data_IF_538656041178
#
_entry.id   IF_538656041178
#
_cell.length_a   1.000
_cell.length_b   1.000
_cell.length_c   1.000
_cell.angle_alpha   90.00
_cell.angle_beta   90.00
_cell.angle_gamma   90.00
#
_symmetry.space_group_name_H-M   'P 1'
#
loop_
_entity.id
_entity.type
_entity.pdbx_description
1 polymer ?
#
# COMPACT_ATOMS: atom_id res chain seq x y z
N UNK A 1 -15.53 -2.73 -14.28
CA UNK A 1 -14.78 -1.75 -14.54
C UNK A 1 -13.51 -2.61 -15.23
N UNK A 2 -13.54 -1.74 -16.74
CA UNK A 2 -12.70 -2.57 -17.78
C UNK A 2 -11.96 -1.20 -17.79
N UNK A 3 -10.63 -1.56 -16.88
CA UNK A 3 -9.54 -0.58 -16.59
C UNK A 3 -8.54 -1.27 -16.38
N UNK A 4 -7.13 -1.00 -17.11
CA UNK A 4 -5.37 -1.77 -17.16
C UNK A 4 -5.52 -1.66 -15.36
N UNK A 5 -5.55 -2.85 -14.80
CA UNK A 5 -5.41 -3.19 -13.31
C UNK A 5 -4.26 -2.93 -13.50
N UNK A 6 -2.81 -3.25 -13.68
CA UNK A 6 -1.25 -3.18 -13.67
C UNK A 6 -1.34 -2.10 -13.19
N UNK A 7 -1.90 -1.02 -14.41
CA UNK A 7 -1.66 0.90 -14.16
C UNK A 7 -2.12 0.78 -13.39
N UNK A 8 -3.22 0.43 -12.79
CA UNK A 8 -4.14 1.33 -11.42
C UNK A 8 -3.29 0.45 -10.19
N UNK A 9 -2.93 -0.35 -10.24
CA UNK A 9 -2.28 -0.80 -9.03
C UNK A 9 -0.72 -0.48 -8.76
N UNK A 10 -0.21 -0.07 -9.84
CA UNK A 10 1.07 0.85 -10.20
C UNK A 10 1.05 2.22 -9.38
N UNK A 11 -0.09 2.90 -9.56
CA UNK A 11 0.04 4.10 -9.26
C UNK A 11 -1.01 4.50 -7.87
N UNK A 12 -0.86 3.13 -7.06
CA UNK A 12 -1.69 3.38 -5.55
C UNK A 12 -0.95 2.80 -4.70
N UNK A 13 0.22 1.31 -5.18
CA UNK A 13 0.54 0.67 -4.37
C UNK A 13 1.31 1.43 -3.26
N UNK A 14 2.66 2.26 -3.95
CA UNK A 14 3.33 2.90 -2.95
C UNK A 14 2.87 3.66 -2.18
N UNK A 15 1.54 4.77 -2.47
CA UNK A 15 1.28 5.90 -1.57
C UNK A 15 0.51 4.66 -0.44
N UNK A 16 -0.22 3.49 -0.75
CA UNK A 16 -1.03 2.92 0.51
C UNK A 16 0.25 2.16 1.47
N UNK A 17 1.26 1.41 0.95
CA UNK A 17 2.64 1.22 1.63
C UNK A 17 2.89 2.47 2.56
N UNK A 18 3.54 3.42 2.26
CA UNK A 18 3.40 4.62 2.73
C UNK A 18 2.47 4.95 3.98
N UNK A 19 1.40 5.22 3.69
CA UNK A 19 0.56 5.51 4.33
C UNK A 19 0.44 4.58 5.90
N UNK A 20 0.52 3.29 5.48
CA UNK A 20 0.50 1.79 6.60
C UNK A 20 1.81 2.18 7.52
N UNK A 21 2.95 2.27 7.01
CA UNK A 21 4.27 2.77 7.46
C UNK A 21 4.09 3.75 8.50
N UNK A 22 3.67 5.11 7.69
CA UNK A 22 3.68 6.39 8.64
C UNK A 22 2.19 6.36 9.69
N UNK A 23 1.43 5.16 9.80
CA UNK A 23 0.31 4.80 11.06
C UNK A 23 1.34 4.39 12.12
N UNK A 24 2.57 4.00 12.12
CA UNK A 24 3.17 3.59 13.17
C UNK A 24 2.56 2.77 14.20
N UNK A 25 1.23 1.96 13.62
CA UNK A 25 1.02 1.06 14.57
C UNK A 25 1.67 -0.16 14.91
N UNK A 26 1.58 -1.24 15.93
CA UNK A 26 2.30 -2.24 15.49
C UNK A 26 1.93 -3.41 14.97
N UNK A 27 1.27 -3.40 13.82
CA UNK A 27 0.47 -4.74 13.27
C UNK A 27 1.25 -4.47 12.01
N UNK A 28 1.44 -6.13 11.46
CA UNK A 28 1.67 -6.02 10.33
C UNK A 28 0.49 -5.87 9.06
N UNK A 29 0.40 -4.76 8.88
CA UNK A 29 -0.57 -4.23 7.76
C UNK A 29 -0.63 -4.97 6.49
N UNK A 30 -1.79 -5.27 5.78
CA UNK A 30 -1.42 -6.30 4.56
C UNK A 30 -3.08 -5.11 3.41
N UNK A 31 -2.16 -4.78 2.55
CA UNK A 31 -3.21 -4.08 1.54
C UNK A 31 -3.65 -5.52 1.00
N UNK A 32 -5.07 -5.29 0.47
CA UNK A 32 -6.09 -6.54 -0.54
C UNK A 32 -6.09 -6.00 -1.31
N UNK A 33 -5.86 -5.48 -2.90
CA UNK A 33 -6.47 -5.57 -4.28
C UNK A 33 -7.30 -6.40 -4.93
N UNK A 34 -8.78 -5.99 -5.34
CA UNK A 34 -9.33 -6.55 -5.57
C UNK A 34 -10.47 -7.12 -4.94
N UNK A 35 -10.17 -6.25 -3.84
CA UNK A 35 -11.81 -5.88 -2.61
C UNK A 35 -12.41 -4.77 -2.99
N UNK A 36 -13.75 -4.69 -3.01
CA UNK A 36 -14.08 -3.43 -3.17
C UNK A 36 -14.81 -2.62 -2.35
N UNK A 37 -14.38 -1.73 -1.46
CA UNK A 37 -14.22 -1.30 -0.47
C UNK A 37 -15.86 -0.85 0.06
N UNK A 38 -17.10 -0.79 -0.51
CA UNK A 38 -18.26 -0.39 -0.81
C UNK A 38 -19.15 -0.84 -0.02
N UNK A 39 -18.63 -2.73 -0.37
CA UNK A 39 -19.36 -4.11 0.41
C UNK A 39 -18.73 -5.25 0.57
N UNK A 40 -17.39 -4.96 0.44
CA UNK A 40 -16.21 -6.00 0.93
C UNK A 40 -16.30 -7.02 -0.23
N UNK A 41 -16.67 -6.75 -0.99
CA UNK A 41 -17.13 -8.15 -2.24
C UNK A 41 -15.64 -7.79 -2.92
N UNK A 42 -15.12 -9.65 -3.45
CA UNK A 42 -14.15 -9.72 -3.84
C UNK A 42 -14.66 -9.94 -5.48
N UNK A 43 -13.89 -9.23 -5.66
CA UNK A 43 -14.29 -8.66 -7.51
C UNK A 43 -13.16 -9.19 -8.15
N UNK A 44 -11.69 -9.19 -7.22
CA UNK A 44 -10.80 -9.91 -8.21
C UNK A 44 -9.90 -8.70 -8.71
N UNK A 45 -8.59 -8.98 -9.34
CA UNK A 45 -7.93 -8.47 -10.24
C UNK A 45 -7.34 -9.42 -11.26
N UNK A 46 -8.34 -9.13 -12.79
CA UNK A 46 -7.80 -10.32 -14.01
C UNK A 46 -6.30 -10.44 -14.13
N UNK A 47 -5.52 -11.16 -13.69
CA UNK A 47 -4.43 -11.64 -13.99
C UNK A 47 -3.58 -12.67 -14.85
N UNK A 48 -3.33 -12.71 -16.40
CA UNK A 48 -2.72 -14.18 -16.96
C UNK A 48 -1.27 -14.63 -16.40
N UNK A 49 -0.73 -15.44 -16.83
CA UNK A 49 0.63 -16.01 -15.81
C UNK A 49 1.69 -14.98 -15.80
N UNK A 50 1.66 -14.42 -16.94
CA UNK A 50 3.05 -13.29 -17.70
C UNK A 50 2.49 -11.74 -16.71
N UNK A 51 1.06 -11.76 -16.55
CA UNK A 51 0.64 -10.33 -15.53
C UNK A 51 0.71 -10.29 -14.17
N UNK A 52 1.35 -11.73 -13.44
CA UNK A 52 1.46 -12.44 -12.38
C UNK A 52 2.92 -11.76 -11.88
N UNK A 53 4.10 -11.99 -12.45
CA UNK A 53 5.32 -11.92 -12.47
C UNK A 53 5.60 -10.69 -13.02
N UNK A 54 4.99 -9.88 -13.95
CA UNK A 54 5.22 -8.31 -14.43
C UNK A 54 4.93 -7.60 -12.90
N UNK A 55 3.78 -7.84 -12.46
CA UNK A 55 2.90 -7.06 -11.29
C UNK A 55 3.89 -7.06 -10.14
N UNK A 56 4.54 -8.46 -10.02
CA UNK A 56 5.70 -8.25 -8.72
C UNK A 56 6.68 -7.34 -9.13
N UNK A 57 6.69 -7.79 -10.22
CA UNK A 57 8.20 -6.91 -10.70
C UNK A 57 7.75 -4.97 -10.54
N UNK A 58 6.76 -4.91 -10.73
CA UNK A 58 6.18 -3.51 -10.93
C UNK A 58 6.14 -3.10 -9.36
N UNK A 59 5.59 -4.12 -8.46
CA UNK A 59 5.17 -3.39 -7.01
C UNK A 59 6.64 -3.03 -6.16
N UNK A 60 7.50 -3.75 -6.59
CA UNK A 60 8.90 -4.27 -5.98
C UNK A 60 9.78 -3.10 -6.79
N UNK A 61 9.57 -2.73 -7.96
CA UNK A 61 10.46 -1.25 -8.46
C UNK A 61 9.56 -0.15 -7.23
N UNK A 62 8.42 -0.07 -7.26
CA UNK A 62 7.28 1.29 -6.73
C UNK A 62 7.98 0.68 -5.40
N UNK A 63 7.94 -0.49 -4.39
CA UNK A 63 8.31 -0.03 -3.24
C UNK A 63 10.48 0.06 -3.13
N UNK A 64 10.73 0.12 -3.93
CA UNK A 64 12.53 0.29 -3.45
C UNK A 64 12.50 1.98 -3.68
N UNK A 65 11.59 2.17 -4.89
CA UNK A 65 11.85 3.71 -4.76
C UNK A 65 11.31 4.61 -3.38
N UNK A 66 10.88 3.91 -2.37
CA UNK A 66 10.02 4.62 -1.05
C UNK A 66 10.93 5.13 -0.14
N UNK A 67 11.35 6.18 0.38
CA UNK A 67 12.23 6.57 1.13
C UNK A 67 11.71 7.19 2.51
N UNK A 68 12.77 6.76 3.46
CA UNK A 68 13.61 6.03 3.98
C UNK A 68 13.75 4.73 2.92
N UNK A 69 14.41 3.87 2.38
CA UNK A 69 14.35 2.53 2.17
C UNK A 69 14.17 1.45 2.52
N UNK A 70 13.07 0.65 1.96
CA UNK A 70 13.07 -0.56 2.53
C UNK A 70 13.39 -1.71 1.99
N UNK A 71 13.92 -2.57 3.00
CA UNK A 71 14.52 -3.86 2.89
C UNK A 71 13.44 -4.88 1.68
N UNK A 72 14.02 -5.33 0.65
CA UNK A 72 13.20 -6.04 -0.05
C UNK A 72 12.71 -7.69 0.74
N UNK A 73 13.16 -8.03 1.48
CA UNK A 73 12.83 -9.23 2.41
C UNK A 73 11.83 -8.71 3.57
N UNK A 74 11.54 -7.26 3.83
CA UNK A 74 10.60 -6.95 4.72
C UNK A 74 9.18 -6.94 4.55
N UNK A 75 8.91 -6.80 3.32
CA UNK A 75 7.86 -6.57 2.10
C UNK A 75 7.19 -8.60 1.86
N UNK A 76 6.14 -8.94 1.02
CA UNK A 76 5.80 -10.06 0.73
C UNK A 76 4.68 -9.61 -0.25
N UNK A 77 4.46 -10.28 -1.55
CA UNK A 77 3.61 -9.93 -2.66
C UNK A 77 3.03 -11.29 -2.95
N UNK A 78 1.92 -11.38 -2.65
CA UNK A 78 1.05 -12.58 -2.40
C UNK A 78 -0.19 -12.57 -3.09
N UNK A 79 -0.65 -13.41 -4.47
CA UNK A 79 -1.34 -13.57 -5.11
C UNK A 79 -2.76 -14.96 -4.51
N UNK A 80 -3.34 -14.23 -4.15
CA UNK A 80 -4.78 -15.74 -3.64
C UNK A 80 -5.85 -15.37 -5.10
N UNK A 81 -5.69 -16.88 -5.59
CA UNK A 81 -7.00 -16.99 -6.35
C UNK A 81 -8.07 -17.41 -5.83
N UNK A 82 -8.82 -16.18 -6.22
CA UNK A 82 -10.59 -16.30 -6.31
C UNK A 82 -11.51 -17.47 -6.59
N UNK A 83 -11.89 -18.07 -5.55
CA UNK A 83 -12.79 -18.95 -6.00
C UNK A 83 -14.29 -18.77 -5.84
N UNK A 84 -15.07 -19.62 -6.98
CA UNK A 84 -16.62 -19.63 -6.93
C UNK A 84 -17.21 -20.55 -5.48
N UNK A 85 -16.68 -20.86 -5.19
CA UNK A 85 -16.62 -21.90 -3.50
C UNK A 85 -16.66 -23.34 -3.75
N UNK A 86 -16.24 -24.17 -5.29
CA UNK A 86 -16.44 -25.05 -6.21
C UNK A 86 -15.05 -25.38 -6.77
N UNK A 87 -14.46 -24.05 -7.47
CA UNK A 87 -13.20 -24.09 -8.30
C UNK A 87 -12.61 -23.18 -7.53
N UNK A 88 -11.11 -22.80 -8.25
CA UNK A 88 -10.72 -21.15 -8.66
C UNK A 88 -11.20 -20.90 -9.60
N UNK A 89 -11.34 -19.39 -9.81
CA UNK A 89 -11.59 -18.68 -11.44
C UNK A 89 -10.83 -18.53 -11.90
N UNK A 90 -10.48 -19.07 -13.22
CA UNK A 90 -9.26 -19.19 -14.15
C UNK A 90 -8.78 -17.14 -13.79
N UNK A 91 -7.28 -17.35 -13.44
CA UNK A 91 -6.64 -16.10 -14.02
C UNK A 91 -7.06 -14.86 -13.08
N UNK A 92 -8.45 -14.70 -12.02
CA UNK A 92 -8.52 -14.01 -11.26
C UNK A 92 -7.67 -14.24 -9.40
N UNK A 93 -7.65 -13.20 -9.37
CA UNK A 93 -6.66 -12.79 -7.79
C UNK A 93 -7.04 -12.07 -7.15
N UNK A 94 -6.95 -12.23 -5.88
CA UNK A 94 -6.72 -11.10 -4.96
C UNK A 94 -5.38 -10.79 -4.55
N UNK A 95 -4.59 -9.82 -4.94
CA UNK A 95 -3.40 -9.56 -4.67
C UNK A 95 -3.15 -9.06 -3.17
N UNK A 96 -2.57 -9.50 -2.58
CA UNK A 96 -2.09 -9.02 -1.14
C UNK A 96 -0.69 -8.34 -1.08
N UNK A 97 0.03 -7.11 -0.56
CA UNK A 97 1.01 -6.81 -0.23
C UNK A 97 1.13 -6.30 1.02
N UNK A 98 2.20 -7.48 1.59
CA UNK A 98 2.17 -7.18 3.29
C UNK A 98 3.45 -6.38 3.34
N UNK A 99 3.70 -5.24 4.55
CA UNK A 99 4.49 -4.57 4.98
C UNK A 99 5.18 -4.36 6.45
N UNK A 100 5.90 -4.13 6.28
CA UNK A 100 6.54 -4.37 7.68
C UNK A 100 6.05 -2.72 8.36
N UNK A 101 5.38 -3.47 9.88
CA UNK A 101 5.39 -2.06 10.81
C UNK A 101 6.64 -1.52 11.55
N UNK A 102 6.78 -0.36 11.19
CA UNK A 102 7.98 0.45 11.29
C UNK A 102 7.69 1.84 12.30
N UNK A 103 8.28 1.65 13.74
CA UNK A 103 8.02 2.96 14.16
C UNK A 103 9.30 3.70 14.21
N UNK A 104 9.03 4.85 13.32
CA UNK A 104 9.69 5.84 13.25
C UNK A 104 9.05 7.55 13.49
N UNK A 105 10.37 7.95 13.90
CA UNK A 105 10.20 9.39 13.88
C UNK A 105 9.78 10.23 13.08
N UNK A 106 10.41 9.87 11.86
CA UNK A 106 10.57 10.24 10.75
C UNK A 106 9.47 9.30 9.60
N UNK A 107 8.75 10.39 8.93
CA UNK A 107 7.82 10.01 7.89
C UNK A 107 9.00 9.41 6.89
N UNK A 108 8.30 8.20 6.47
CA UNK A 108 8.15 7.71 4.68
C UNK A 108 7.89 8.93 3.60
N UNK A 109 7.94 8.35 2.21
CA UNK A 109 7.58 9.65 1.15
C UNK A 109 7.56 8.10 0.42
N UNK A 110 7.14 7.89 -0.96
CA UNK A 110 6.98 7.83 -2.28
C UNK A 110 8.35 8.06 -3.04
N UNK A 111 8.50 7.58 -4.04
CA UNK A 111 9.69 7.86 -5.12
C UNK A 111 9.10 8.86 -5.84
N UNK A 112 8.34 9.84 -5.58
CA UNK A 112 7.16 11.00 -5.50
C UNK A 112 7.57 12.02 -4.90
N UNK A 113 8.45 11.55 -3.76
CA UNK A 113 8.53 12.59 -2.55
C UNK A 113 7.13 13.03 -1.97
N UNK A 114 5.85 12.22 -2.19
CA UNK A 114 4.21 12.68 -1.63
C UNK A 114 4.65 11.22 -0.24
N UNK A 115 4.26 12.17 0.71
CA UNK A 115 3.99 11.66 2.26
C UNK A 115 2.46 11.33 2.56
N UNK A 116 2.03 10.22 2.64
CA UNK A 116 0.96 9.87 3.01
C UNK A 116 0.38 9.17 4.07
N UNK A 117 -0.46 9.63 5.25
CA UNK A 117 -0.74 8.81 6.31
C UNK A 117 -2.13 8.12 6.35
N UNK A 118 -2.44 6.86 6.99
CA UNK A 118 -3.51 6.24 7.16
C UNK A 118 -4.89 7.10 8.18
N UNK A 119 -5.80 7.18 7.56
CA UNK A 119 -7.14 7.92 8.47
C UNK A 119 -8.02 6.76 8.39
N UNK A 120 -9.43 7.26 8.86
CA UNK A 120 -10.02 6.43 9.05
C UNK A 120 -11.20 6.11 7.73
N UNK A 121 -10.63 7.25 7.12
CA UNK A 121 -11.55 7.29 5.61
C UNK A 121 -10.14 6.62 4.30
N UNK A 122 -9.32 5.99 4.80
CA UNK A 122 -8.46 5.44 3.85
C UNK A 122 -7.09 5.90 3.88
N UNK A 123 -6.64 6.32 2.62
CA UNK A 123 -4.98 7.19 2.72
C UNK A 123 -5.36 8.96 2.81
N UNK A 124 -4.73 9.74 2.71
CA UNK A 124 -4.70 10.90 2.72
C UNK A 124 -3.05 12.01 1.96
N UNK A 125 -2.85 12.28 1.29
CA UNK A 125 -1.23 13.02 1.23
C UNK A 125 -1.53 13.96 2.15
N UNK A 126 -0.43 14.43 2.46
CA UNK A 126 -0.03 15.56 3.67
C UNK A 126 0.51 16.81 2.82
N UNK A 127 -0.13 17.77 3.13
CA UNK A 127 0.17 18.80 2.67
C UNK A 127 1.38 19.37 3.76
N UNK A 128 2.25 20.55 3.07
CA UNK A 128 3.46 21.14 3.87
C UNK A 128 3.30 21.32 5.52
N UNK A 129 1.90 21.98 5.41
CA UNK A 129 1.72 22.19 6.79
C UNK A 129 0.99 21.41 7.72
N UNK A 130 0.44 20.10 7.64
CA UNK A 130 -0.16 19.27 7.75
C UNK A 130 1.64 18.15 8.39
N UNK A 131 2.29 17.95 7.35
CA UNK A 131 3.28 17.08 7.80
C UNK A 131 4.08 17.87 8.46
N UNK A 132 4.54 19.46 8.93
CA UNK A 132 5.17 19.95 10.09
C UNK A 132 4.81 19.58 11.46
N UNK A 133 2.80 19.87 11.49
CA UNK A 133 2.18 19.44 12.28
C UNK A 133 2.15 17.56 12.82
N UNK A 134 2.53 16.96 12.10
CA UNK A 134 2.63 15.69 11.72
C UNK A 134 3.93 15.60 13.00
N UNK A 135 5.10 16.22 12.21
CA UNK A 135 6.29 16.07 12.96
C UNK A 135 6.75 16.27 14.28
N UNK A 136 6.07 18.11 14.29
CA UNK A 136 5.59 18.10 15.59
C UNK A 136 5.28 17.17 16.71
N UNK A 137 4.32 17.02 16.37
CA UNK A 137 3.28 15.76 17.20
C UNK A 137 3.93 14.20 17.89
N UNK A 138 5.22 13.30 16.49
CA UNK A 138 5.67 12.78 16.90
C UNK A 138 6.97 12.91 17.49
N UNK A 139 7.15 14.58 17.51
CA UNK A 139 8.62 14.83 18.12
C UNK A 139 8.12 15.35 20.04
N UNK A 140 6.97 15.40 20.00
CA UNK A 140 6.45 15.61 21.55
C UNK A 140 6.51 17.31 21.85
N UNK A 141 7.21 18.27 20.50
CA UNK A 141 7.31 19.17 20.60
C UNK A 141 6.17 19.89 20.90
N UNK A 142 5.85 21.26 21.45
CA UNK A 142 4.52 22.16 21.95
C UNK A 142 4.69 22.76 21.14
N UNK A 143 3.88 23.20 20.02
CA UNK A 143 3.66 24.41 19.03
C UNK A 143 3.26 25.47 19.49
N UNK A 144 2.84 25.95 20.26
CA UNK A 144 2.92 27.20 21.38
C UNK A 144 4.06 28.15 21.96
N UNK A 145 5.27 27.53 21.37
CA UNK A 145 6.34 28.17 22.81
C UNK A 145 6.88 28.79 21.12
#
# INVERSE_FOLDING_TARGET
MGGNPLGAIKGIVDQYVVAFMNAGIAQEDAIFLGIRDSDRSIVGVQLQPQDCDELRRIVTERLHQIVPPIAPTSYRIELHPVSNGFAPIDDLFVVEVRVPSVRRTLLFATGGQEVYVKTDAGKRKLSAIELQQELIQRLGIDPVL
#
